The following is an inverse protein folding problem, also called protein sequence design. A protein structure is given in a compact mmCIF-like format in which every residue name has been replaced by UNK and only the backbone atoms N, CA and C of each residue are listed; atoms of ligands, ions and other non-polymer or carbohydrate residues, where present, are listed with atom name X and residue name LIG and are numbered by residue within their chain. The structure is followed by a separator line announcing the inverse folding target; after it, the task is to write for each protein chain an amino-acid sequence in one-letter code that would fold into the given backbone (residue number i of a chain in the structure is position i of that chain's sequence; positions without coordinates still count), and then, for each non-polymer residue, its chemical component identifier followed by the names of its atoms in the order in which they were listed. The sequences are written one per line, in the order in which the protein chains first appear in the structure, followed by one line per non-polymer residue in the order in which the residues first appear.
data_IF_591408403791
#
_entry.id   IF_591408403791
#
_cell.length_a   1.000
_cell.length_b   1.000
_cell.length_c   1.000
_cell.angle_alpha   90.00
_cell.angle_beta   90.00
_cell.angle_gamma   90.00
#
_symmetry.space_group_name_H-M   'P 1'
#
loop_
_entity.id
_entity.type
_entity.pdbx_description
1 polymer ?
#
# COMPACT_ATOMS: atom_id res chain seq x y z
N UNK A 1 -20.66 9.75 44.96
CA UNK A 1 -20.18 10.82 44.58
C UNK A 1 -20.31 11.10 42.69
N UNK A 2 -20.26 12.40 42.91
CA UNK A 2 -20.54 12.97 40.93
C UNK A 2 -18.95 12.44 40.41
N UNK A 3 -19.48 12.15 39.26
CA UNK A 3 -17.89 11.76 38.47
C UNK A 3 -17.10 13.41 38.17
N UNK A 4 -15.74 13.41 38.53
CA UNK A 4 -14.98 14.94 37.96
C UNK A 4 -14.87 15.00 36.80
N UNK A 5 -15.48 15.80 36.37
CA UNK A 5 -15.54 15.60 34.31
C UNK A 5 -14.61 16.47 34.32
N UNK A 6 -13.79 17.81 35.14
CA UNK A 6 -12.70 18.40 34.95
C UNK A 6 -11.27 17.35 34.78
N UNK A 7 -11.29 16.30 35.90
CA UNK A 7 -10.65 15.47 34.99
C UNK A 7 -10.64 14.63 33.85
N UNK A 8 -11.48 14.31 33.12
CA UNK A 8 -12.10 13.68 32.25
C UNK A 8 -11.58 14.58 31.27
N UNK A 9 -11.80 15.86 31.04
CA UNK A 9 -11.50 16.63 29.57
C UNK A 9 -10.46 16.60 28.84
N UNK A 10 -8.92 16.02 29.89
CA UNK A 10 -8.18 16.44 28.89
C UNK A 10 -8.00 14.82 28.16
N UNK A 11 -8.32 13.41 28.96
CA UNK A 11 -8.96 12.52 28.35
C UNK A 11 -9.63 12.15 26.89
N UNK A 12 -10.78 13.29 27.13
CA UNK A 12 -11.62 13.50 25.88
C UNK A 12 -11.09 14.53 24.76
N UNK A 13 -10.08 15.31 24.88
CA UNK A 13 -9.40 15.45 24.26
C UNK A 13 -8.22 14.73 23.76
N UNK A 14 -7.88 14.04 24.37
CA UNK A 14 -7.09 13.01 23.83
C UNK A 14 -7.64 12.05 22.65
N UNK A 15 -9.03 11.33 23.34
CA UNK A 15 -10.13 10.77 22.72
C UNK A 15 -10.35 11.29 21.19
N UNK A 16 -10.40 12.57 21.08
CA UNK A 16 -11.12 13.21 20.18
C UNK A 16 -9.99 13.24 19.02
N UNK A 17 -8.87 13.66 19.49
CA UNK A 17 -7.33 13.97 18.74
C UNK A 17 -7.36 12.80 17.67
N UNK A 18 -7.29 11.28 18.71
CA UNK A 18 -6.81 10.22 18.20
C UNK A 18 -8.25 9.61 17.40
N UNK A 19 -9.11 9.82 17.47
CA UNK A 19 -10.17 9.50 16.41
C UNK A 19 -10.50 10.44 15.60
N UNK A 20 -9.98 11.76 15.43
CA UNK A 20 -9.89 12.40 14.33
C UNK A 20 -8.56 12.44 13.73
N UNK A 21 -7.87 11.59 14.08
CA UNK A 21 -6.14 11.34 13.32
C UNK A 21 -6.63 10.14 12.81
N UNK A 22 -7.36 9.00 13.32
CA UNK A 22 -7.65 8.15 12.88
C UNK A 22 -8.59 7.66 11.77
N UNK A 23 -9.71 8.58 11.93
CA UNK A 23 -10.65 8.41 10.73
C UNK A 23 -9.99 9.35 9.75
N UNK A 24 -9.31 10.19 9.89
CA UNK A 24 -8.40 10.89 8.37
C UNK A 24 -7.70 10.27 7.87
N UNK A 25 -7.01 9.29 8.11
CA UNK A 25 -5.86 8.39 8.16
C UNK A 25 -6.42 7.75 7.48
N UNK A 26 -7.71 6.87 8.04
CA UNK A 26 -8.04 5.60 7.74
C UNK A 26 -9.15 6.25 6.06
N UNK A 27 -9.21 7.21 5.85
CA UNK A 27 -10.05 7.73 5.04
C UNK A 27 -9.09 7.89 3.83
N UNK A 28 -8.02 8.46 4.43
CA UNK A 28 -6.88 8.50 3.11
C UNK A 28 -6.44 7.63 2.96
N UNK A 29 -6.00 6.76 3.10
CA UNK A 29 -5.68 5.25 2.52
C UNK A 29 -6.46 4.44 1.91
N UNK A 30 -7.86 4.65 2.26
CA UNK A 30 -9.17 4.43 1.27
C UNK A 30 -8.96 4.87 0.10
N UNK A 31 -8.87 5.92 -0.12
CA UNK A 31 -8.99 6.62 -1.47
C UNK A 31 -7.60 6.20 -2.04
N UNK A 32 -6.48 6.43 -1.38
CA UNK A 32 -4.99 5.96 -2.27
C UNK A 32 -5.43 4.76 -2.67
N UNK A 33 -6.16 3.66 -2.07
CA UNK A 33 -6.14 2.57 -2.60
C UNK A 33 -7.65 1.97 -3.09
N UNK A 34 -7.99 3.29 -4.10
CA UNK A 34 -8.68 2.76 -5.44
C UNK A 34 -10.43 2.50 -4.57
N UNK A 35 -10.29 3.18 -3.14
CA UNK A 35 -11.90 2.97 -2.72
C UNK A 35 -11.91 1.04 -2.22
N UNK A 36 -10.56 0.44 -2.42
CA UNK A 36 -10.56 -0.65 -1.95
C UNK A 36 -10.07 -0.53 -0.39
N UNK A 37 -10.31 -1.93 0.59
CA UNK A 37 -9.30 -1.82 1.86
C UNK A 37 -7.88 -2.20 1.94
N UNK A 38 -7.66 -1.23 2.27
CA UNK A 38 -5.69 -1.73 2.20
C UNK A 38 -5.52 -3.21 2.97
N UNK A 39 -4.52 -3.96 1.98
CA UNK A 39 -4.14 -5.22 2.44
C UNK A 39 -3.05 -5.02 3.36
N UNK A 40 -3.27 -6.20 4.47
CA UNK A 40 -2.45 -6.28 5.76
C UNK A 40 -1.60 -7.61 5.45
N UNK A 41 -0.20 -7.69 6.14
CA UNK A 41 0.12 -9.00 5.99
C UNK A 41 0.51 -9.71 4.49
N UNK A 42 1.36 -8.81 3.67
CA UNK A 42 1.13 -8.75 2.38
C UNK A 42 2.79 -10.02 2.01
N UNK A 43 2.59 -11.22 1.58
CA UNK A 43 4.04 -12.21 1.82
C UNK A 43 4.77 -12.32 0.14
N UNK A 44 5.48 -13.19 0.05
CA UNK A 44 6.57 -12.60 -1.30
C UNK A 44 5.35 -13.05 -2.61
N UNK A 45 4.41 -13.76 -2.05
CA UNK A 45 3.59 -13.80 -3.49
C UNK A 45 3.18 -12.56 -3.81
N UNK A 46 2.58 -12.34 -3.07
CA UNK A 46 1.59 -10.66 -3.30
C UNK A 46 2.58 -9.95 -3.31
N UNK A 47 3.69 -10.33 -2.82
CA UNK A 47 4.84 -8.52 -3.24
C UNK A 47 6.00 -9.13 -4.22
N UNK A 48 5.41 -10.27 -4.71
CA UNK A 48 7.23 -10.45 -5.46
C UNK A 48 8.03 -9.80 -6.26
N UNK A 49 9.24 -9.68 -6.04
CA UNK A 49 10.31 -8.61 -6.38
C UNK A 49 10.36 -7.28 -5.48
N UNK A 50 10.25 -7.80 -4.40
CA UNK A 50 11.33 -7.24 -3.55
C UNK A 50 12.07 -8.33 -3.17
N UNK A 51 13.06 -8.82 -3.88
CA UNK A 51 14.01 -9.87 -3.36
C UNK A 51 14.72 -9.02 -1.95
N UNK A 52 15.46 -9.99 -0.87
CA UNK A 52 16.07 -9.92 0.28
C UNK A 52 17.16 -9.01 0.05
N UNK A 53 16.93 -7.94 -0.41
CA UNK A 53 18.19 -6.78 -0.57
C UNK A 53 18.05 -6.05 0.58
N UNK A 54 17.99 -6.42 1.93
CA UNK A 54 18.73 -5.62 3.19
C UNK A 54 20.10 -4.84 3.14
N UNK A 55 19.90 -2.90 2.37
CA UNK A 55 20.16 -2.30 3.10
C UNK A 55 21.55 -1.89 2.86
N UNK A 56 22.36 -0.86 1.71
CA UNK A 56 22.69 0.00 2.20
C UNK A 56 22.76 1.38 1.22
N UNK A 57 22.64 2.44 1.51
CA UNK A 57 22.56 3.89 0.82
C UNK A 57 20.93 3.80 0.39
N UNK A 58 20.80 5.12 1.17
CA UNK A 58 19.03 5.54 1.25
C UNK A 58 18.97 6.93 -0.17
N UNK A 59 19.62 6.22 -1.00
CA UNK A 59 19.28 7.74 -2.18
C UNK A 59 18.86 7.28 -3.67
N UNK A 60 18.65 6.44 -3.94
CA UNK A 60 17.64 5.76 -4.78
C UNK A 60 15.94 5.97 -4.45
N UNK A 61 15.38 7.00 -5.87
CA UNK A 61 14.30 7.29 -5.09
C UNK A 61 13.26 6.19 -5.19
N UNK A 62 12.85 5.74 -4.27
CA UNK A 62 12.07 4.42 -3.81
C UNK A 62 10.63 4.49 -4.57
N UNK A 63 10.26 5.03 -5.51
CA UNK A 63 9.08 5.35 -5.97
C UNK A 63 8.46 4.45 -7.08
N UNK A 64 8.87 3.09 -6.73
CA UNK A 64 8.44 2.00 -8.13
C UNK A 64 8.38 0.54 -7.47
N UNK A 65 7.96 0.77 -6.29
CA UNK A 65 7.49 -0.22 -5.17
C UNK A 65 6.20 -1.04 -5.74
N UNK A 66 5.90 -2.13 -6.58
CA UNK A 66 4.87 -2.40 -7.22
C UNK A 66 5.22 -4.22 -7.14
N UNK A 67 4.31 -4.88 -6.51
CA UNK A 67 4.21 -6.14 -5.83
C UNK A 67 3.84 -7.04 -6.81
N UNK A 68 4.12 -8.27 -7.51
CA UNK A 68 4.05 -8.76 -8.02
C UNK A 68 2.61 -9.52 -8.90
N UNK A 69 1.84 -9.71 -7.87
CA UNK A 69 0.18 -9.95 -8.36
C UNK A 69 -0.05 -9.10 -8.33
N UNK A 70 -0.44 -7.60 -7.74
CA UNK A 70 -0.58 -5.89 -8.01
C UNK A 70 0.24 -5.72 -9.08
N UNK A 71 1.30 -6.41 -9.88
CA UNK A 71 2.31 -5.50 -10.65
C UNK A 71 1.50 -5.97 -12.05
N UNK A 72 1.11 -7.33 -11.86
CA UNK A 72 0.51 -8.19 -12.81
C UNK A 72 -0.83 -7.70 -12.90
N UNK A 73 -1.74 -7.30 -11.59
CA UNK A 73 -3.12 -6.30 -11.81
C UNK A 73 -2.53 -5.50 -12.66
N UNK A 74 -1.95 -4.58 -12.27
CA UNK A 74 -1.54 -2.73 -12.56
C UNK A 74 -1.51 -3.14 -14.27
N UNK A 75 -0.76 -4.29 -14.45
CA UNK A 75 -0.39 -4.68 -15.65
C UNK A 75 -1.20 -5.04 -16.56
N UNK A 76 -2.26 -5.80 -16.17
CA UNK A 76 -3.51 -5.84 -16.56
C UNK A 76 -4.78 -4.70 -17.06
N UNK A 77 -4.33 -4.14 -15.34
CA UNK A 77 -6.03 -2.89 -15.42
C UNK A 77 -5.51 -1.52 -15.46
N UNK A 78 -4.10 -1.34 -15.31
CA UNK A 78 -3.36 0.35 -15.26
C UNK A 78 -3.31 0.22 -13.50
N UNK A 79 -4.00 -0.03 -13.18
CA UNK A 79 -3.83 0.30 -11.85
C UNK A 79 -3.29 -0.94 -10.61
N UNK A 80 -3.10 0.16 -9.80
CA UNK A 80 -2.31 -1.11 -8.49
C UNK A 80 -2.88 -2.39 -7.76
N UNK A 81 -4.56 -1.38 -7.94
CA UNK A 81 -5.62 -1.94 -7.18
C UNK A 81 -6.57 -2.47 -8.12
N UNK A 82 -6.54 -2.01 -9.49
CA UNK A 82 -7.54 -2.87 -10.61
C UNK A 82 -7.62 -4.35 -10.18
N UNK A 83 -9.15 -4.64 -10.46
CA UNK A 83 -8.96 -5.84 -10.66
C UNK A 83 -9.95 -6.11 -12.07
N UNK A 84 -9.54 -7.13 -12.79
CA UNK A 84 -10.37 -7.73 -14.18
C UNK A 84 -10.93 -8.89 -13.72
N UNK A 85 -12.28 -9.46 -14.45
CA UNK A 85 -12.78 -10.66 -14.55
C UNK A 85 -12.18 -11.44 -15.50
N UNK A 86 -12.12 -9.96 -17.09
CA UNK A 86 -12.53 -10.64 -18.27
C UNK A 86 -11.44 -11.64 -18.61
N UNK A 87 -11.89 -12.36 -20.03
CA UNK A 87 -11.41 -14.34 -19.92
C UNK A 87 -10.59 -14.19 -21.09
N UNK A 88 -10.32 -12.64 -21.41
CA UNK A 88 -8.95 -12.45 -22.76
C UNK A 88 -8.39 -11.35 -21.64
N UNK A 89 -6.81 -11.65 -22.23
CA UNK A 89 -5.76 -10.19 -21.87
C UNK A 89 -6.54 -8.91 -22.77
N UNK A 90 -5.93 -8.16 -21.96
CA UNK A 90 -5.87 -6.54 -23.18
C UNK A 90 -4.87 -7.21 -24.18
N UNK A 91 -5.17 -6.31 -24.72
CA UNK A 91 -3.84 -6.16 -25.87
C UNK A 91 -2.97 -5.32 -25.62
N UNK A 92 -1.25 -5.90 -25.76
CA UNK A 92 0.00 -5.59 -25.42
C UNK A 92 0.11 -5.94 -24.29
N UNK A 93 -0.56 -6.72 -23.66
CA UNK A 93 -0.45 -7.62 -22.18
C UNK A 93 1.10 -8.64 -22.65
N UNK A 94 1.32 -9.01 -23.72
CA UNK A 94 2.05 -10.32 -24.13
C UNK A 94 3.30 -9.47 -24.17
N UNK A 95 3.95 -7.84 -24.47
CA UNK A 95 4.52 -7.05 -24.63
C UNK A 95 5.34 -6.50 -23.19
N UNK A 96 4.49 -6.19 -22.21
CA UNK A 96 4.57 -5.75 -21.29
C UNK A 96 5.48 -6.29 -19.80
N UNK A 97 6.04 -7.46 -20.27
CA UNK A 97 6.75 -8.34 -18.89
C UNK A 97 8.56 -7.81 -19.07
N UNK A 98 8.40 -6.67 -18.26
CA UNK A 98 9.52 -5.97 -17.78
C UNK A 98 10.42 -7.17 -17.01
N UNK A 99 11.99 -7.47 -17.55
CA UNK A 99 12.72 -8.21 -16.52
C UNK A 99 13.25 -7.42 -15.74
N UNK A 100 13.72 -7.37 -14.34
CA UNK A 100 14.21 -6.70 -13.26
C UNK A 100 15.93 -6.56 -13.45
N UNK A 101 16.36 -5.52 -13.52
CA UNK A 101 18.18 -5.82 -13.68
C UNK A 101 18.57 -4.64 -12.44
N UNK A 102 19.52 -5.94 -12.02
CA UNK A 102 20.30 -5.23 -10.39
C UNK A 102 21.43 -4.79 -10.42
N UNK A 103 21.87 -4.34 -10.04
CA UNK A 103 23.76 -3.79 -10.05
C UNK A 103 24.21 -5.19 -9.36
N UNK A 104 25.38 -4.90 -10.12
CA UNK A 104 26.19 -6.70 -9.46
C UNK A 104 26.38 -6.27 -8.16
N UNK A 105 26.42 -6.90 -6.91
CA UNK A 105 27.47 -7.03 -5.81
C UNK A 105 28.41 -7.05 -6.05
N UNK A 106 29.06 -5.62 -5.46
CA UNK A 106 30.42 -5.88 -5.47
C UNK A 106 30.95 -5.36 -4.08
#
# INVERSE_FOLDING_TARGET
MPVPFEALIPYGIVLAMFGATGAGLSKLRHWQNGHKRPRRSIDQWDRQSTNNYRTLSSAYSQTDRRFVVMDRDRRLTGLLRGQSDAPLAPTGFELNNPWRMEKRMS
#
